data_IF_145377939398
#
_entry.id   IF_145377939398
#
_cell.length_a   1.000
_cell.length_b   1.000
_cell.length_c   1.000
_cell.angle_alpha   90.00
_cell.angle_beta   90.00
_cell.angle_gamma   90.00
#
_symmetry.space_group_name_H-M   'P 1'
#
loop_
_entity.id
_entity.type
_entity.pdbx_description
1 polymer ?
#
# COMPACT_ATOMS: atom_id res chain seq x y z
N UNK A 1 -0.19 16.95 -27.58
CA UNK A 1 -0.21 17.37 -25.91
C UNK A 1 -1.72 16.13 -25.02
N UNK A 2 -1.82 15.68 -24.44
CA UNK A 2 -2.72 14.99 -24.27
C UNK A 2 -3.94 15.47 -23.53
N UNK A 3 -5.09 15.40 -23.66
CA UNK A 3 -6.36 15.62 -23.37
C UNK A 3 -6.82 15.32 -21.81
N UNK A 4 -6.51 16.25 -20.81
CA UNK A 4 -7.01 15.96 -19.63
C UNK A 4 -8.42 16.79 -19.02
N UNK A 5 -9.12 17.21 -20.04
CA UNK A 5 -10.00 17.89 -19.47
C UNK A 5 -10.96 17.63 -18.80
N UNK A 6 -11.33 15.91 -19.33
CA UNK A 6 -12.26 15.14 -17.86
C UNK A 6 -11.95 15.30 -16.70
N UNK A 7 -10.65 15.13 -16.71
CA UNK A 7 -10.27 14.94 -15.24
C UNK A 7 -9.62 16.23 -14.62
N UNK A 8 -9.58 17.56 -14.99
CA UNK A 8 -9.02 18.73 -14.62
C UNK A 8 -10.14 19.96 -15.57
N UNK A 9 -11.91 19.77 -15.09
CA UNK A 9 -12.45 20.55 -15.25
C UNK A 9 -12.29 22.07 -15.78
N UNK A 10 -12.81 22.68 -16.42
CA UNK A 10 -12.66 23.92 -16.58
C UNK A 10 -13.39 24.83 -15.54
N UNK A 11 -13.19 26.00 -15.01
CA UNK A 11 -13.57 26.36 -14.15
C UNK A 11 -13.38 26.08 -12.33
N UNK A 12 -12.72 24.82 -12.07
CA UNK A 12 -12.08 24.79 -11.04
C UNK A 12 -10.56 25.52 -10.33
N UNK A 13 -10.76 26.26 -9.17
CA UNK A 13 -9.40 27.08 -8.98
C UNK A 13 -7.93 25.81 -8.88
N UNK A 14 -7.50 25.21 -9.45
CA UNK A 14 -6.27 24.82 -9.75
C UNK A 14 -4.75 25.24 -9.38
N UNK A 15 -5.30 26.97 -8.73
CA UNK A 15 -4.21 27.71 -7.68
C UNK A 15 -4.34 27.98 -6.40
N UNK A 16 -4.98 27.38 -5.62
CA UNK A 16 -5.61 27.47 -3.74
C UNK A 16 -4.03 27.36 -3.33
N UNK A 17 -3.85 27.93 -2.24
CA UNK A 17 -3.04 27.54 -1.17
C UNK A 17 -2.74 26.02 -0.63
N UNK A 18 -4.01 25.64 -0.90
CA UNK A 18 -3.70 23.72 -0.25
C UNK A 18 -3.34 23.27 -1.56
N UNK A 19 -3.46 23.46 -2.48
CA UNK A 19 -2.80 22.77 -3.49
C UNK A 19 -1.66 23.39 -4.06
N UNK A 20 -1.23 24.31 -3.71
CA UNK A 20 0.16 24.88 -3.50
C UNK A 20 1.15 23.74 -2.67
N UNK A 21 0.56 24.21 -1.20
CA UNK A 21 1.27 22.87 -0.32
C UNK A 21 1.40 21.47 -0.51
N UNK A 22 0.11 20.90 -1.00
CA UNK A 22 0.44 19.60 -1.61
C UNK A 22 1.61 19.44 -3.44
N UNK A 23 1.57 20.49 -3.66
CA UNK A 23 2.45 20.70 -5.46
C UNK A 23 4.10 20.27 -4.49
N UNK A 24 4.25 21.09 -3.22
CA UNK A 24 5.57 21.21 -2.69
C UNK A 24 5.81 19.96 -1.94
N UNK A 25 5.00 19.01 -1.33
CA UNK A 25 4.62 18.33 -0.79
C UNK A 25 5.65 16.67 -1.46
N UNK A 26 4.72 16.61 -2.74
CA UNK A 26 4.41 15.58 -3.83
C UNK A 26 6.21 16.13 -4.07
N UNK A 27 6.55 16.95 -4.69
CA UNK A 27 7.97 17.29 -4.89
C UNK A 27 8.93 17.25 -3.85
N UNK A 28 9.12 17.38 -2.94
CA UNK A 28 9.48 16.66 -1.89
C UNK A 28 9.77 15.38 -1.76
N UNK A 29 8.81 14.51 -2.06
CA UNK A 29 8.80 12.79 -1.86
C UNK A 29 9.60 12.72 -3.05
N UNK A 30 9.37 13.21 -4.41
CA UNK A 30 9.66 12.81 -5.77
C UNK A 30 11.47 12.86 -5.71
N UNK A 31 11.50 14.05 -5.55
CA UNK A 31 13.48 14.68 -5.29
C UNK A 31 14.19 13.53 -4.48
N UNK A 32 13.12 13.13 -2.98
CA UNK A 32 13.97 12.29 -2.46
C UNK A 32 13.84 11.03 -2.33
N UNK A 33 12.65 10.32 -3.41
CA UNK A 33 12.42 8.76 -3.76
C UNK A 33 13.31 8.45 -5.15
N UNK A 34 13.14 9.90 -6.06
CA UNK A 34 13.55 9.21 -7.41
C UNK A 34 14.62 10.62 -7.90
N UNK A 35 15.70 10.09 -7.54
CA UNK A 35 16.92 11.14 -7.45
C UNK A 35 17.48 11.27 -9.06
N UNK A 36 16.61 10.90 -10.02
CA UNK A 36 16.91 10.65 -11.90
C UNK A 36 15.78 10.93 -12.50
N UNK A 37 14.96 12.16 -11.80
CA UNK A 37 14.00 12.87 -12.94
C UNK A 37 14.43 13.80 -14.07
N UNK A 38 13.93 13.57 -15.14
CA UNK A 38 14.20 14.21 -16.18
C UNK A 38 14.15 15.43 -16.22
N UNK A 39 15.72 16.11 -16.02
CA UNK A 39 15.22 17.66 -16.28
C UNK A 39 14.08 18.50 -17.05
N UNK A 40 12.93 17.50 -17.43
CA UNK A 40 11.85 18.45 -17.79
C UNK A 40 10.70 18.34 -17.04
N UNK A 41 11.18 17.38 -16.22
CA UNK A 41 10.13 16.94 -14.97
C UNK A 41 9.41 17.79 -14.05
N UNK A 42 10.05 18.72 -13.68
CA UNK A 42 9.20 19.65 -12.91
C UNK A 42 8.59 21.01 -13.58
N UNK A 43 8.86 21.53 -14.60
CA UNK A 43 8.03 21.78 -15.27
C UNK A 43 6.69 21.22 -16.11
N UNK A 44 6.79 19.96 -16.70
CA UNK A 44 5.59 19.00 -17.12
C UNK A 44 5.05 19.26 -15.68
N UNK A 45 5.43 18.58 -14.38
CA UNK A 45 4.18 18.56 -13.43
C UNK A 45 3.66 19.61 -12.58
N UNK A 46 4.46 20.84 -12.99
CA UNK A 46 3.65 22.29 -12.80
C UNK A 46 2.73 22.74 -13.52
N UNK A 47 3.38 22.29 -14.67
CA UNK A 47 1.98 22.24 -15.78
C UNK A 47 1.06 21.11 -15.54
N UNK A 48 0.43 20.15 -15.53
CA UNK A 48 -0.42 19.61 -14.95
C UNK A 48 -0.68 19.75 -13.87
N UNK A 49 -0.40 20.26 -12.48
CA UNK A 49 -1.00 19.92 -11.28
C UNK A 49 -1.60 21.69 -11.19
N UNK A 50 -0.82 22.57 -11.86
CA UNK A 50 -1.80 24.38 -11.84
C UNK A 50 -2.31 24.28 -13.14
N UNK A 51 -2.27 23.83 -14.23
CA UNK A 51 -3.08 23.63 -15.39
C UNK A 51 -4.00 22.54 -16.29
N UNK A 52 -3.84 21.41 -15.47
CA UNK A 52 -4.63 19.72 -16.23
C UNK A 52 -3.96 19.74 -17.34
N UNK A 53 -2.58 20.23 -18.14
CA UNK A 53 -1.92 20.41 -19.17
C UNK A 53 -0.49 19.34 -19.35
N UNK A 54 -0.75 18.08 -19.78
CA UNK A 54 0.22 17.72 -20.58
C UNK A 54 1.21 17.51 -21.69
N UNK A 55 2.02 17.77 -21.88
CA UNK A 55 2.98 18.22 -23.28
C UNK A 55 3.11 16.39 -23.53
N UNK A 56 3.07 15.63 -24.08
CA UNK A 56 3.12 14.16 -24.36
C UNK A 56 3.37 13.19 -23.41
N UNK A 57 3.54 12.19 -23.88
CA UNK A 57 4.14 10.81 -23.03
C UNK A 57 5.46 10.84 -22.90
N UNK A 58 6.59 10.60 -21.73
CA UNK A 58 7.72 10.42 -21.74
C UNK A 58 7.80 11.26 -20.62
N UNK A 59 7.26 12.48 -20.53
CA UNK A 59 7.82 13.97 -19.34
C UNK A 59 7.66 13.31 -17.80
N UNK A 60 7.25 11.87 -17.34
CA UNK A 60 7.14 11.15 -16.25
C UNK A 60 8.08 9.64 -16.83
N UNK A 61 8.64 9.61 -17.42
CA UNK A 61 8.88 8.10 -18.02
C UNK A 61 8.33 6.38 -17.66
N UNK A 62 7.36 7.14 -18.19
CA UNK A 62 6.25 5.90 -17.86
C UNK A 62 5.20 5.78 -16.62
N UNK A 63 5.13 7.11 -16.11
CA UNK A 63 5.02 7.16 -14.55
C UNK A 63 3.74 8.21 -14.64
N UNK A 64 2.97 8.16 -15.64
CA UNK A 64 2.16 9.80 -16.21
C UNK A 64 1.35 9.57 -15.10
N UNK A 65 -0.10 8.16 -15.31
CA UNK A 65 -0.84 8.02 -14.76
C UNK A 65 -0.89 8.07 -13.10
N UNK A 66 0.43 7.76 -12.86
CA UNK A 66 0.77 8.18 -11.30
C UNK A 66 0.65 9.41 -10.94
N UNK A 67 1.35 10.41 -11.81
CA UNK A 67 1.36 11.61 -11.30
C UNK A 67 -0.11 12.50 -11.82
N UNK A 68 -0.76 12.27 -12.87
CA UNK A 68 -1.69 12.00 -13.25
C UNK A 68 -2.76 11.94 -11.95
N UNK A 69 -2.99 10.82 -11.33
CA UNK A 69 -3.57 11.21 -10.54
C UNK A 69 -3.39 11.84 -8.93
N UNK A 70 -1.96 11.87 -8.59
CA UNK A 70 -1.87 12.41 -7.87
C UNK A 70 -1.71 14.56 -8.08
N UNK A 71 -1.90 14.61 -9.46
CA UNK A 71 -2.32 15.94 -9.68
C UNK A 71 -3.56 16.57 -9.31
N UNK A 72 -4.18 15.43 -9.60
CA UNK A 72 -6.41 16.27 -9.65
C UNK A 72 -6.86 16.54 -8.12
N UNK A 73 -7.51 17.30 -8.41
CA UNK A 73 -8.50 18.28 -7.87
C UNK A 73 -9.08 17.84 -6.56
N UNK A 74 -9.62 17.06 -7.18
CA UNK A 74 -10.65 15.67 -6.35
C UNK A 74 -9.75 14.61 -5.75
N UNK A 75 -9.70 13.86 -4.52
CA UNK A 75 -8.46 12.65 -4.52
C UNK A 75 -9.93 11.48 -4.53
N UNK A 76 -10.16 10.30 -5.26
CA UNK A 76 -10.99 9.04 -4.73
C UNK A 76 -10.48 8.20 -5.46
N UNK A 77 -10.73 7.06 -5.33
CA UNK A 77 -10.24 5.88 -6.14
C UNK A 77 -11.50 5.67 -7.67
N UNK A 78 -12.88 6.35 -7.28
CA UNK A 78 -13.21 6.54 -8.36
C UNK A 78 -12.70 7.28 -9.74
N UNK A 79 -12.61 8.37 -9.32
CA UNK A 79 -11.42 9.26 -9.77
C UNK A 79 -10.33 8.66 -10.65
N UNK A 80 -9.59 7.88 -9.62
CA UNK A 80 -8.42 7.64 -10.18
C UNK A 80 -8.33 6.31 -10.95
N UNK A 81 -9.49 5.47 -10.73
CA UNK A 81 -9.86 4.07 -11.57
C UNK A 81 -9.96 4.72 -13.14
N UNK A 82 -10.98 6.13 -13.41
CA UNK A 82 -11.16 6.69 -14.87
C UNK A 82 -10.13 6.63 -15.23
N UNK A 83 -9.20 7.54 -14.73
CA UNK A 83 -7.82 8.29 -15.33
C UNK A 83 -6.89 6.31 -15.61
N UNK A 84 -7.14 5.33 -14.69
CA UNK A 84 -6.49 4.14 -15.38
C UNK A 84 -7.00 3.57 -16.37
N UNK A 85 -8.21 3.77 -16.68
CA UNK A 85 -9.36 3.18 -17.93
C UNK A 85 -9.07 4.07 -18.88
N UNK A 86 -8.80 5.21 -18.88
CA UNK A 86 -8.61 6.19 -20.15
C UNK A 86 -7.21 5.72 -20.63
N UNK A 87 -5.94 5.05 -19.77
CA UNK A 87 -4.88 4.53 -20.55
C UNK A 87 -4.50 3.34 -20.40
N UNK A 88 -5.72 2.31 -20.30
CA UNK A 88 -6.08 0.95 -20.20
C UNK A 88 -4.71 0.51 -19.18
N UNK A 89 -4.34 1.18 -18.25
CA UNK A 89 -3.82 0.14 -17.44
C UNK A 89 -2.09 0.55 -17.58
N UNK A 90 -1.75 1.10 -18.27
CA UNK A 90 -0.53 1.87 -18.61
C UNK A 90 -0.04 2.94 -17.24
N UNK A 91 1.14 2.04 -16.83
CA UNK A 91 1.86 2.76 -15.98
C UNK A 91 1.54 2.44 -14.38
N UNK A 92 0.99 1.08 -14.41
CA UNK A 92 -0.07 0.42 -13.19
C UNK A 92 1.33 -0.28 -12.63
N UNK A 93 1.90 -0.91 -13.55
CA UNK A 93 3.41 -2.11 -12.66
C UNK A 93 4.21 -1.29 -12.16
N UNK A 94 4.54 0.09 -12.45
CA UNK A 94 6.08 1.19 -12.73
C UNK A 94 5.28 1.82 -10.95
N UNK A 95 4.17 1.64 -10.70
CA UNK A 95 3.28 2.28 -9.80
C UNK A 95 3.22 1.83 -8.33
N UNK A 96 2.88 0.27 -8.87
CA UNK A 96 3.01 -0.52 -8.11
C UNK A 96 4.46 -0.78 -7.52
N UNK A 97 5.38 -0.99 -8.39
CA UNK A 97 6.65 -0.70 -8.02
C UNK A 97 7.18 0.16 -7.09
N UNK A 98 7.08 1.69 -7.49
CA UNK A 98 7.35 2.43 -6.58
C UNK A 98 6.23 2.10 -5.41
N UNK A 99 5.29 2.03 -5.06
CA UNK A 99 4.53 2.02 -3.71
C UNK A 99 5.11 1.10 -2.99
N UNK A 100 5.32 -0.21 -3.43
CA UNK A 100 5.66 -0.63 -2.79
C UNK A 100 7.62 -1.12 -2.51
N UNK A 101 8.56 -0.81 -3.33
CA UNK A 101 9.33 -0.68 -3.43
C UNK A 101 10.26 0.63 -2.84
N UNK A 102 9.57 1.80 -2.39
CA UNK A 102 10.38 3.41 -2.26
C UNK A 102 9.01 3.67 -1.27
N UNK A 103 8.10 3.62 -1.55
CA UNK A 103 7.20 4.46 -0.90
C UNK A 103 6.47 4.32 0.39
N UNK A 104 6.21 2.86 0.36
CA UNK A 104 5.74 1.96 1.38
C UNK A 104 6.74 2.49 2.60
N UNK A 105 8.28 2.85 2.31
CA UNK A 105 9.36 2.60 3.72
C UNK A 105 8.89 4.32 3.68
N UNK A 106 8.85 5.40 3.06
CA UNK A 106 8.49 6.67 3.43
C UNK A 106 7.39 7.12 3.86
N UNK A 107 6.48 6.37 3.99
CA UNK A 107 5.15 6.48 4.55
C UNK A 107 5.28 7.54 5.87
N UNK A 108 5.95 7.55 7.00
CA UNK A 108 6.38 7.78 8.41
C UNK A 108 6.81 9.21 8.35
N UNK A 109 7.74 9.67 7.15
CA UNK A 109 8.03 11.06 6.99
C UNK A 109 7.23 11.76 5.85
N UNK A 110 6.57 10.75 5.27
CA UNK A 110 5.09 11.81 4.29
C UNK A 110 3.79 11.61 4.49
N UNK A 111 3.10 11.82 5.56
CA UNK A 111 2.46 11.02 6.28
C UNK A 111 1.12 11.80 5.81
N UNK A 112 1.06 12.75 4.96
CA UNK A 112 -0.07 13.75 4.05
C UNK A 112 -0.26 12.91 2.60
N UNK A 113 0.65 12.40 1.70
CA UNK A 113 0.57 11.54 1.09
C UNK A 113 0.19 10.15 0.95
N UNK A 114 -0.14 9.45 2.43
CA UNK A 114 -0.42 8.02 2.20
C UNK A 114 -1.58 7.91 1.87
N UNK A 115 -2.66 8.98 1.97
CA UNK A 115 -3.97 8.73 1.79
C UNK A 115 -4.03 8.63 0.10
N UNK A 116 -3.36 9.67 -0.51
CA UNK A 116 -3.45 9.69 -2.14
C UNK A 116 -2.50 8.23 -2.47
N UNK A 117 -1.31 7.50 -2.13
CA UNK A 117 -0.99 5.91 -2.45
C UNK A 117 -1.77 5.11 -2.04
N UNK A 118 -2.66 5.02 -1.10
CA UNK A 118 -3.70 4.16 -0.53
C UNK A 118 -4.69 4.16 -1.71
N UNK A 119 -5.35 5.26 -1.76
CA UNK A 119 -6.04 5.26 -3.18
C UNK A 119 -5.55 5.06 -4.61
N UNK A 120 -4.47 5.60 -4.81
CA UNK A 120 -4.14 4.64 -5.52
C UNK A 120 -3.32 2.96 -5.95
N UNK A 121 -3.32 2.62 -5.13
CA UNK A 121 -3.23 0.82 -4.59
C UNK A 121 -4.94 0.65 -4.39
N UNK A 122 -5.47 0.93 -4.33
CA UNK A 122 -7.32 0.67 -4.57
C UNK A 122 -7.95 0.95 -5.54
N UNK A 123 -7.16 2.04 -6.49
CA UNK A 123 -7.56 2.25 -7.70
C UNK A 123 -6.81 1.49 -8.85
N UNK A 124 -5.64 0.67 -8.61
CA UNK A 124 -5.37 -0.33 -9.24
C UNK A 124 -6.02 -1.94 -9.52
N UNK A 125 -6.34 -2.17 -8.04
CA UNK A 125 -6.81 -3.45 -7.04
C UNK A 125 -8.26 -3.21 -8.68
N UNK A 126 -9.30 -1.99 -7.94
CA UNK A 126 -10.12 -2.22 -8.93
C UNK A 126 -10.24 -2.40 -9.81
N UNK A 127 -9.38 -1.87 -10.90
CA UNK A 127 -9.20 -1.88 -12.25
C UNK A 127 -8.56 -3.46 -12.28
N UNK A 128 -7.77 -3.77 -11.89
CA UNK A 128 -7.65 -5.47 -12.54
C UNK A 128 -8.68 -6.46 -12.00
N UNK A 129 -9.61 -6.21 -11.16
CA UNK A 129 -10.73 -6.55 -10.59
C UNK A 129 -11.61 -6.85 -11.63
N UNK A 130 -11.71 -5.86 -12.48
CA UNK A 130 -12.55 -5.25 -13.34
C UNK A 130 -11.74 -6.13 -14.93
N UNK A 131 -11.09 -6.18 -15.07
CA UNK A 131 -9.62 -6.30 -16.13
C UNK A 131 -9.20 -7.97 -16.00
N UNK A 132 -9.83 -9.27 -15.59
CA UNK A 132 -8.71 -10.59 -15.13
C UNK A 132 -8.56 -10.68 -16.25
N UNK A 133 -8.32 -10.66 -17.50
CA UNK A 133 -7.76 -10.76 -18.78
C UNK A 133 -5.83 -10.10 -18.61
N UNK A 134 -6.17 -9.35 -18.14
CA UNK A 134 -4.82 -8.08 -18.41
C UNK A 134 -4.19 -9.06 -17.07
N UNK A 135 -2.58 -8.53 -17.41
CA UNK A 135 -1.38 -8.93 -16.19
C UNK A 135 -1.44 -7.77 -15.57
N UNK A 136 -1.83 -8.68 -14.17
CA UNK A 136 -1.93 -7.71 -12.79
C UNK A 136 -0.28 -7.26 -12.26
N UNK A 137 -0.83 -5.55 -12.43
CA UNK A 137 0.61 -5.20 -11.57
C UNK A 137 0.72 -5.30 -10.41
N UNK A 138 -0.43 -5.53 -9.51
CA UNK A 138 -0.65 -6.63 -8.08
C UNK A 138 -0.39 -7.63 -7.98
N UNK A 139 0.62 -7.81 -8.38
CA UNK A 139 0.93 -9.47 -8.47
C UNK A 139 1.19 -9.98 -7.26
N UNK A 140 1.45 -11.46 -7.01
CA UNK A 140 1.00 -12.10 -6.06
C UNK A 140 2.39 -12.10 -5.48
N UNK A 141 3.79 -12.04 -6.04
CA UNK A 141 4.84 -11.36 -4.90
C UNK A 141 4.72 -9.82 -4.41
N UNK A 142 3.96 -9.01 -5.06
CA UNK A 142 3.35 -7.48 -4.65
C UNK A 142 2.57 -7.34 -3.10
N UNK A 143 1.53 -8.57 -3.72
CA UNK A 143 0.72 -9.18 -2.24
C UNK A 143 1.16 -9.13 -1.15
N UNK A 144 2.23 -10.41 -1.44
CA UNK A 144 2.79 -10.30 -0.20
C UNK A 144 3.87 -9.40 0.47
N UNK A 145 4.62 -9.12 -0.69
CA UNK A 145 5.08 -7.85 0.03
C UNK A 145 4.34 -6.87 0.73
N UNK A 146 3.38 -6.70 0.67
CA UNK A 146 2.37 -5.59 1.11
C UNK A 146 1.74 -6.34 2.39
N UNK A 147 1.30 -7.41 2.19
CA UNK A 147 0.73 -8.02 3.48
C UNK A 147 2.17 -7.99 4.45
N UNK A 148 3.44 -8.41 4.28
CA UNK A 148 4.61 -8.30 5.29
C UNK A 148 4.73 -7.32 5.26
N UNK A 149 4.62 -5.77 4.65
CA UNK A 149 4.64 -4.20 5.04
C UNK A 149 4.17 -3.87 6.52
N UNK A 150 2.40 -4.74 6.41
CA UNK A 150 1.39 -5.04 7.49
C UNK A 150 2.38 -4.80 8.66
N UNK A 151 2.53 -6.23 8.33
CA UNK A 151 3.26 -7.22 10.24
C UNK A 151 4.52 -6.49 10.14
N UNK A 152 5.44 -5.89 9.38
CA UNK A 152 6.91 -4.99 9.58
C UNK A 152 6.44 -4.04 10.31
N UNK A 153 5.64 -2.95 10.35
CA UNK A 153 5.01 -2.28 10.48
C UNK A 153 4.52 -1.91 11.94
N UNK A 154 3.92 -3.12 12.18
CA UNK A 154 2.97 -3.43 13.64
C UNK A 154 4.66 -3.41 14.13
N UNK A 155 5.79 -5.05 14.24
CA UNK A 155 7.02 -5.15 14.97
C UNK A 155 7.73 -3.84 15.10
N UNK A 156 8.21 -3.14 14.11
CA UNK A 156 9.08 -1.94 14.15
C UNK A 156 8.26 -0.36 14.48
N UNK A 157 7.12 -0.33 14.25
CA UNK A 157 6.47 1.39 14.50
C UNK A 157 5.41 0.83 15.41
N UNK A 158 4.58 -0.08 15.55
CA UNK A 158 3.45 -0.42 16.48
C UNK A 158 2.51 -0.02 15.89
N UNK A 159 1.86 0.23 13.99
CA UNK A 159 0.78 -0.02 13.91
C UNK A 159 1.06 -0.28 11.92
N UNK A 160 0.26 -0.69 11.71
CA UNK A 160 -0.13 -0.69 10.33
C UNK A 160 0.12 0.63 9.49
N UNK A 161 -0.68 1.94 10.12
CA UNK A 161 -0.78 3.30 9.33
C UNK A 161 1.20 3.50 8.95
N UNK A 162 1.92 3.35 9.20
CA UNK A 162 3.14 3.22 9.06
C UNK A 162 3.67 2.25 7.59
N UNK A 163 2.50 2.13 7.17
CA UNK A 163 3.04 1.30 5.53
C UNK A 163 1.80 1.53 4.82
N UNK A 164 1.58 1.05 3.54
CA UNK A 164 0.44 0.93 2.48
C UNK A 164 -0.29 -0.27 2.75
N UNK A 165 0.01 -1.23 3.25
CA UNK A 165 -0.32 -2.65 2.73
C UNK A 165 -1.61 -3.16 3.47
N UNK A 166 -2.10 -1.99 4.16
CA UNK A 166 -3.44 -2.52 4.87
C UNK A 166 -4.78 -2.49 4.39
N UNK A 167 -4.71 -1.39 2.94
CA UNK A 167 -5.45 -1.10 1.99
C UNK A 167 -5.66 -2.48 1.34
N UNK A 168 -4.85 -3.63 1.11
CA UNK A 168 -4.92 -4.35 0.01
C UNK A 168 -4.83 -6.05 1.25
N UNK A 169 -5.00 -6.08 2.61
CA UNK A 169 -5.36 -7.42 2.98
C UNK A 169 -6.04 -8.28 2.35
N UNK A 170 -7.54 -7.70 2.13
CA UNK A 170 -8.19 -8.83 1.78
C UNK A 170 -7.60 -9.60 0.32
N UNK A 171 -7.35 -9.03 -0.32
CA UNK A 171 -7.10 -9.27 -1.47
C UNK A 171 -5.97 -10.16 -1.35
N UNK A 172 -4.45 -9.20 -0.58
CA UNK A 172 -3.55 -10.29 -0.07
C UNK A 172 -3.96 -12.10 0.77
N UNK A 173 -5.23 -11.87 1.52
CA UNK A 173 -5.34 -12.95 2.04
C UNK A 173 -6.23 -13.76 1.15
N UNK A 174 -7.12 -13.36 -0.07
CA UNK A 174 -7.78 -14.47 -0.62
C UNK A 174 -6.63 -14.87 -1.67
N UNK A 175 -5.90 -14.22 -2.22
CA UNK A 175 -4.73 -14.48 -2.89
C UNK A 175 -3.48 -15.47 -2.35
N UNK A 176 -3.67 -15.78 -1.35
CA UNK A 176 -2.90 -16.37 -0.50
C UNK A 176 -2.44 -17.25 -0.74
N UNK A 177 -3.27 -18.53 -1.09
CA UNK A 177 -3.24 -20.36 -1.78
C UNK A 177 -2.65 -20.15 -2.97
N UNK A 178 -2.75 -19.14 -3.81
CA UNK A 178 -2.43 -19.16 -5.26
C UNK A 178 -1.06 -18.33 -5.20
N UNK A 179 -0.21 -17.59 -3.99
CA UNK A 179 0.81 -17.37 -3.75
C UNK A 179 1.79 -18.58 -2.94
N UNK A 180 1.37 -19.14 -2.35
CA UNK A 180 1.77 -20.36 -1.32
C UNK A 180 2.21 -21.56 -2.42
N UNK A 181 1.31 -21.31 -3.39
CA UNK A 181 1.83 -22.79 -4.49
C UNK A 181 2.82 -22.05 -6.18
N UNK A 182 3.05 -21.13 -6.26
CA UNK A 182 3.28 -20.31 -6.88
C UNK A 182 4.72 -19.85 -6.68
N UNK A 183 5.15 -19.20 -5.58
CA UNK A 183 6.07 -18.46 -5.25
C UNK A 183 7.02 -19.10 -4.42
N UNK A 184 8.24 -18.92 -4.40
CA UNK A 184 9.43 -19.43 -3.53
C UNK A 184 8.70 -19.32 -2.17
N UNK A 185 10.09 -20.30 -0.95
CA UNK A 185 9.25 -20.27 0.34
C UNK A 185 10.16 -18.64 0.71
N UNK A 186 11.43 -18.28 -0.08
CA UNK A 186 11.73 -16.89 0.63
C UNK A 186 11.30 -15.84 0.09
N UNK A 187 10.19 -15.90 -0.24
CA UNK A 187 9.28 -14.62 -0.47
C UNK A 187 8.40 -14.37 0.70
N UNK A 188 8.44 -15.53 1.65
CA UNK A 188 7.28 -15.40 3.29
C UNK A 188 8.24 -15.14 4.10
N UNK A 189 9.79 -15.59 3.70
CA UNK A 189 10.64 -15.54 4.76
C UNK A 189 10.40 -14.08 5.97
N UNK A 190 10.90 -12.95 5.31
CA UNK A 190 10.44 -12.03 5.90
C UNK A 190 8.89 -11.80 6.82
N UNK A 191 7.91 -12.27 5.91
CA UNK A 191 6.66 -12.24 6.79
C UNK A 191 6.25 -13.04 8.07
N UNK A 192 7.04 -14.62 7.72
CA UNK A 192 7.27 -15.72 8.50
C UNK A 192 7.69 -15.36 9.95
N UNK A 193 9.07 -14.20 9.91
CA UNK A 193 9.63 -13.32 10.87
C UNK A 193 8.72 -12.53 11.90
N UNK A 194 8.17 -11.67 11.09
CA UNK A 194 7.22 -10.46 11.77
C UNK A 194 6.41 -11.43 12.54
N UNK A 195 5.51 -12.27 12.04
CA UNK A 195 4.34 -12.93 12.47
C UNK A 195 5.07 -13.45 13.95
N UNK A 196 6.29 -14.38 13.92
CA UNK A 196 7.03 -15.04 14.92
C UNK A 196 7.14 -14.26 15.69
N UNK A 197 7.65 -12.57 15.30
CA UNK A 197 7.73 -12.00 16.12
C UNK A 197 6.94 -11.01 16.96
N UNK A 198 5.51 -11.11 16.29
CA UNK A 198 4.24 -10.60 17.04
C UNK A 198 3.91 -11.94 17.77
N UNK A 199 3.55 -12.73 17.50
CA UNK A 199 2.80 -13.85 18.10
C UNK A 199 3.84 -14.70 19.24
N UNK A 200 4.87 -13.53 18.83
CA UNK A 200 6.09 -14.68 20.29
C UNK A 200 6.15 -13.49 21.46
N UNK A 201 5.05 -12.07 21.08
CA UNK A 201 5.53 -11.45 22.12
C UNK A 201 6.63 -10.08 22.28
N UNK A 202 7.17 -10.39 20.88
CA UNK A 202 8.73 -9.44 20.75
C UNK A 202 8.47 -8.64 19.81
N UNK A 203 7.42 -7.77 19.60
CA UNK A 203 7.65 -6.87 18.86
C UNK A 203 8.42 -5.81 19.51
N UNK A 204 9.07 -5.08 18.75
CA UNK A 204 10.30 -3.83 19.18
C UNK A 204 9.30 -2.47 19.59
N UNK A 205 8.20 -2.48 19.37
CA UNK A 205 7.10 -2.03 19.72
C UNK A 205 5.45 -2.15 20.26
N UNK A 206 5.41 -1.67 21.69
CA UNK A 206 4.33 -2.50 22.38
C UNK A 206 3.19 -2.21 21.97
N UNK A 207 2.87 -1.07 21.37
CA UNK A 207 1.92 -0.34 20.88
C UNK A 207 1.24 -1.14 20.10
N UNK A 208 1.94 -1.76 19.32
CA UNK A 208 1.01 -3.11 18.00
C UNK A 208 0.30 -3.78 18.84
N UNK A 209 0.09 -4.81 20.28
CA UNK A 209 -0.76 -5.32 20.94
C UNK A 209 -2.41 -4.29 20.89
N UNK A 210 -1.89 -3.44 20.84
CA UNK A 210 -3.07 -2.65 21.64
C UNK A 210 -3.41 -1.68 20.26
N UNK A 211 -2.93 -2.01 18.86
CA UNK A 211 -3.86 -1.74 17.60
C UNK A 211 -4.35 -2.33 17.36
N UNK A 212 -5.69 -1.45 16.72
CA UNK A 212 -7.35 -2.14 16.44
C UNK A 212 -7.19 -2.97 15.21
N UNK A 213 -6.01 -2.86 14.06
CA UNK A 213 -6.07 -3.75 13.27
C UNK A 213 -5.72 -4.79 13.92
N UNK A 214 -4.43 -4.76 14.43
CA UNK A 214 -3.92 -5.77 14.63
C UNK A 214 -4.53 -6.83 15.91
N UNK A 215 -5.29 -5.71 17.14
CA UNK A 215 -6.21 -6.70 17.13
C UNK A 215 -7.42 -7.47 17.39
N UNK A 216 -8.03 -7.02 15.41
CA UNK A 216 -9.18 -7.56 14.78
C UNK A 216 -8.15 -8.46 13.74
N UNK A 217 -6.93 -8.91 13.97
CA UNK A 217 -6.38 -9.77 12.70
C UNK A 217 -6.22 -10.84 13.67
N UNK A 218 -5.77 -10.76 15.17
CA UNK A 218 -5.59 -11.93 15.91
C UNK A 218 -7.60 -12.31 16.68
N UNK A 219 -8.05 -11.04 16.01
CA UNK A 219 -9.75 -11.84 16.30
C UNK A 219 -9.76 -12.73 15.60
N UNK A 220 -9.93 -12.31 14.63
CA UNK A 220 -10.17 -12.98 13.14
C UNK A 220 -9.24 -14.49 12.85
N UNK A 221 -8.11 -14.43 13.66
CA UNK A 221 -7.22 -15.96 13.37
C UNK A 221 -7.54 -16.39 14.79
N UNK A 222 -7.63 -16.50 15.91
CA UNK A 222 -8.00 -17.18 17.32
C UNK A 222 -9.24 -17.09 17.42
N UNK A 223 -10.19 -16.50 16.85
CA UNK A 223 -11.53 -16.94 17.59
C UNK A 223 -12.27 -17.28 16.27
N UNK A 224 -12.26 -16.38 15.19
CA UNK A 224 -13.68 -16.73 13.73
C UNK A 224 -13.03 -17.25 12.81
N UNK A 225 -11.71 -17.84 12.80
CA UNK A 225 -11.04 -18.68 11.84
C UNK A 225 -11.30 -18.36 10.23
N UNK A 226 -11.31 -17.20 10.38
CA UNK A 226 -12.29 -16.59 9.11
C UNK A 226 -11.30 -15.86 8.26
N UNK A 227 -9.87 -16.13 8.11
CA UNK A 227 -8.74 -16.00 7.06
C UNK A 227 -8.76 -17.13 6.35
N UNK A 228 -8.57 -16.86 5.08
CA UNK A 228 -7.77 -17.99 4.24
C UNK A 228 -7.56 -19.00 4.59
N UNK A 229 -7.66 -20.06 4.47
CA UNK A 229 -7.52 -21.60 4.92
C UNK A 229 -6.11 -21.70 4.76
N UNK A 230 -4.99 -21.41 3.74
CA UNK A 230 -3.82 -21.36 3.70
C UNK A 230 -3.29 -20.07 4.42
N UNK A 231 -3.60 -19.04 4.54
CA UNK A 231 -3.10 -18.31 5.53
C UNK A 231 -3.62 -18.66 7.08
N UNK A 232 -4.71 -19.19 7.72
CA UNK A 232 -4.66 -19.85 8.57
C UNK A 232 -3.38 -20.78 9.16
N UNK A 233 -3.41 -21.50 8.13
CA UNK A 233 -2.62 -22.73 7.69
C UNK A 233 -1.02 -22.34 8.27
N UNK A 234 -0.75 -21.36 7.55
CA UNK A 234 0.45 -20.23 7.10
C UNK A 234 0.82 -19.69 9.15
N UNK A 235 -0.35 -19.29 9.46
CA UNK A 235 0.17 -18.55 11.02
C UNK A 235 -0.04 -19.30 11.88
N UNK A 236 -0.59 -20.94 12.14
CA UNK A 236 -0.93 -21.96 12.85
C UNK A 236 0.60 -22.56 12.84
N UNK A 237 1.38 -23.08 11.56
CA UNK A 237 2.70 -23.43 11.50
C UNK A 237 3.71 -22.90 12.39
N UNK A 238 3.73 -21.13 12.36
CA UNK A 238 4.16 -20.40 12.88
C UNK A 238 4.17 -20.19 14.65
N UNK A 239 2.64 -19.97 14.80
CA UNK A 239 1.90 -20.29 16.00
C UNK A 239 2.54 -21.61 17.20
N UNK A 240 2.46 -22.65 16.05
CA UNK A 240 2.82 -24.09 17.12
C UNK A 240 4.21 -24.00 17.08
N UNK A 241 5.07 -23.41 16.58
CA UNK A 241 6.38 -23.41 16.78
C UNK A 241 6.78 -22.52 18.03
N UNK A 242 6.61 -21.46 18.83
CA UNK A 242 6.60 -21.07 19.53
C UNK A 242 6.32 -21.63 20.67
N UNK A 243 7.29 -21.50 22.31
CA UNK A 243 6.84 -22.49 23.70
C UNK A 243 5.43 -21.46 24.21
N UNK A 244 4.52 -22.54 24.97
CA UNK A 244 3.25 -21.56 25.44
C UNK A 244 3.15 -20.42 25.91
N UNK A 245 4.22 -20.67 26.96
CA UNK A 245 4.58 -19.44 27.82
C UNK A 245 5.09 -18.38 27.20
N UNK A 246 5.19 -18.41 25.95
CA UNK A 246 6.00 -17.10 25.13
C UNK A 246 5.08 -16.92 23.72
N UNK A 247 3.72 -17.31 23.82
CA UNK A 247 2.95 -16.54 22.75
C UNK A 247 1.83 -15.86 23.33
N UNK A 248 1.53 -14.84 22.40
CA UNK A 248 0.22 -14.01 22.62
C UNK A 248 -0.97 -15.28 22.67
N UNK A 249 -2.06 -14.42 23.43
CA UNK A 249 -3.57 -15.57 23.40
C UNK A 249 -4.41 -14.67 23.24
N UNK A 250 -5.70 -15.41 22.69
CA UNK A 250 -6.86 -14.90 23.00
C UNK A 250 -7.39 -15.40 24.40
N UNK A 251 -7.60 -14.20 25.01
CA UNK A 251 -8.65 -14.68 26.91
C UNK A 251 -8.96 -13.55 27.09
N UNK A 252 -10.64 -14.52 27.50
CA UNK A 252 -11.42 -13.29 28.53
C UNK A 252 -11.87 -12.17 27.39
N UNK A 253 -12.10 -12.70 25.80
CA UNK A 253 -12.46 -11.65 24.94
C UNK A 253 -11.38 -10.42 24.64
N UNK A 254 -10.50 -10.46 25.25
CA UNK A 254 -8.91 -9.87 25.06
C UNK A 254 -7.85 -10.66 24.26
N UNK A 255 -7.03 -9.90 23.98
CA UNK A 255 -5.57 -10.43 23.23
C UNK A 255 -4.49 -10.23 24.73
N UNK A 256 -4.34 -11.13 25.42
CA UNK A 256 -3.43 -11.31 26.60
C UNK A 256 -1.73 -11.44 25.55
N UNK A 257 -1.17 -10.68 26.50
CA UNK A 257 0.30 -10.41 26.04
C UNK A 257 1.54 -10.98 27.06
N UNK A 258 2.29 -12.01 27.20
CA UNK A 258 3.05 -12.23 27.89
C UNK A 258 3.95 -11.16 28.60
N UNK A 259 4.03 -10.61 29.89
CA UNK A 259 4.94 -9.58 29.83
C UNK A 259 4.76 -8.30 29.90
N UNK A 260 3.10 -7.58 29.54
CA UNK A 260 2.62 -6.78 29.30
C UNK A 260 1.71 -5.86 29.51
N UNK A 261 1.51 -6.63 31.34
CA UNK A 261 0.74 -6.34 32.02
C UNK A 261 0.87 -5.04 33.10
#
# INVERSE_FOLDING_TARGET
MIDLSEFFPAGVDLKTEGRKALYVDILKVTEHCFANMPNSFAQAFKSLFFKGELEGYGSFDGMEVFYICMSLPEASVEQYVKVIEHFDGYGNGRAVYMLSAWLNACVPKYPLQRERWVLMLLAIDQYEQAHPELERALSLGELVRFLNSIFASLVYKGSPRYGLGECLFEQANAGFASARGQLDNQSFECLQENLLALFSAKSKKTEAYRDPWFVEFCRRYFVRRDLSSALLQFCDEIYQAIPEGQRIRWQDDALWVPGLQ
#
